data_IF_275142889083
#
_entry.id   IF_275142889083
#
_cell.length_a   1.000
_cell.length_b   1.000
_cell.length_c   1.000
_cell.angle_alpha   90.00
_cell.angle_beta   90.00
_cell.angle_gamma   90.00
#
_symmetry.space_group_name_H-M   'P 1'
#
loop_
_entity.id
_entity.type
_entity.pdbx_description
1 polymer ?
#
# COMPACT_ATOMS: atom_id res chain seq x y z
N UNK A 1 7.44 -19.73 26.11
CA UNK A 1 6.31 -18.43 25.84
C UNK A 1 5.60 -19.16 24.48
N UNK A 2 4.71 -18.92 24.86
CA UNK A 2 3.22 -18.74 23.78
C UNK A 2 3.28 -17.73 23.66
N UNK A 3 2.81 -17.10 21.89
CA UNK A 3 2.48 -16.14 21.56
C UNK A 3 1.11 -15.86 21.16
N UNK A 4 0.20 -14.64 21.73
CA UNK A 4 -1.16 -14.61 21.58
C UNK A 4 -1.62 -13.82 21.11
N UNK A 5 -0.48 -12.39 20.71
CA UNK A 5 -1.10 -11.75 19.53
C UNK A 5 -0.05 -10.94 18.90
N UNK A 6 -0.56 -10.21 18.01
CA UNK A 6 0.53 -9.59 17.28
C UNK A 6 -0.24 -8.36 16.82
N UNK A 7 0.78 -7.41 16.85
CA UNK A 7 -0.16 -5.60 16.17
C UNK A 7 1.09 -5.49 15.53
N UNK A 8 0.66 -4.92 14.26
CA UNK A 8 1.76 -4.58 13.01
C UNK A 8 1.18 -3.07 12.62
N UNK A 9 1.96 -2.03 12.97
CA UNK A 9 1.62 -0.83 12.66
C UNK A 9 2.73 -0.40 11.18
N UNK A 10 2.27 -0.08 9.87
CA UNK A 10 3.23 0.12 9.49
C UNK A 10 3.04 1.21 8.25
N UNK A 11 3.76 2.14 7.45
CA UNK A 11 3.61 3.33 6.64
C UNK A 11 3.36 2.53 5.13
N UNK A 12 2.77 2.83 4.51
CA UNK A 12 2.78 2.73 3.21
C UNK A 12 4.10 2.57 2.14
N UNK A 13 3.86 2.37 1.30
CA UNK A 13 5.50 2.31 0.75
C UNK A 13 5.78 3.40 -0.21
N UNK A 14 7.03 3.32 -1.19
CA UNK A 14 7.70 4.25 -2.10
C UNK A 14 5.87 4.96 -2.53
N UNK A 15 5.71 5.92 -2.91
CA UNK A 15 4.99 6.76 -3.73
C UNK A 15 5.29 8.23 -4.19
N UNK A 16 4.56 8.68 -5.56
CA UNK A 16 5.47 9.71 -6.08
C UNK A 16 5.26 11.08 -4.71
N UNK A 17 5.90 12.13 -5.23
CA UNK A 17 5.32 12.97 -4.43
C UNK A 17 4.31 13.80 -4.07
N UNK A 18 4.46 14.77 -2.96
CA UNK A 18 2.98 15.27 -3.07
C UNK A 18 3.11 17.20 -3.32
N UNK A 19 4.49 17.47 -3.24
CA UNK A 19 4.91 18.85 -4.35
C UNK A 19 6.11 18.13 -5.24
N UNK A 20 5.61 19.39 -6.08
CA UNK A 20 7.26 19.09 -7.08
C UNK A 20 8.01 20.64 -7.17
N UNK A 21 9.05 19.83 -6.72
CA UNK A 21 10.25 21.25 -6.55
C UNK A 21 11.01 21.16 -8.23
N UNK A 22 11.05 22.64 -8.24
CA UNK A 22 11.97 22.71 -9.76
C UNK A 22 13.43 23.70 -9.21
N UNK A 23 14.21 22.99 -10.21
CA UNK A 23 15.75 23.84 -10.43
C UNK A 23 16.04 24.22 -11.15
N UNK A 24 16.66 25.61 -11.25
CA UNK A 24 17.14 25.71 -12.30
C UNK A 24 18.37 25.30 -12.97
N UNK A 25 19.42 24.03 -11.94
CA UNK A 25 20.53 23.65 -12.16
C UNK A 25 20.17 22.24 -12.84
N UNK A 26 19.33 21.47 -12.15
CA UNK A 26 19.11 19.93 -12.37
C UNK A 26 17.37 19.72 -13.56
N UNK A 27 17.36 19.17 -13.95
CA UNK A 27 16.66 18.35 -15.21
C UNK A 27 15.21 17.84 -13.97
N UNK A 28 14.03 18.36 -14.41
CA UNK A 28 12.99 17.61 -13.82
C UNK A 28 13.24 16.21 -13.60
N UNK A 29 11.96 15.49 -12.73
CA UNK A 29 12.69 14.10 -12.69
C UNK A 29 11.12 13.43 -13.37
N UNK A 30 10.90 12.76 -13.94
CA UNK A 30 9.88 12.36 -14.78
C UNK A 30 9.13 11.64 -14.13
N UNK A 31 7.68 11.43 -13.84
CA UNK A 31 7.11 10.37 -12.95
C UNK A 31 5.97 9.88 -14.18
N UNK A 32 6.44 9.04 -15.01
CA UNK A 32 4.94 7.75 -15.58
C UNK A 32 4.21 7.28 -14.79
N UNK A 33 3.04 7.34 -15.17
CA UNK A 33 1.64 6.83 -15.22
C UNK A 33 2.41 5.00 -14.70
N UNK A 34 2.98 4.75 -15.44
CA UNK A 34 4.06 3.09 -15.50
C UNK A 34 4.06 2.73 -14.37
N UNK A 35 5.28 3.83 -13.16
CA UNK A 35 5.37 3.84 -11.71
C UNK A 35 4.45 3.07 -11.16
N UNK A 36 3.35 3.24 -11.26
CA UNK A 36 2.03 3.52 -10.46
C UNK A 36 0.86 2.32 -10.65
N UNK A 37 1.26 1.75 -11.91
CA UNK A 37 0.29 0.08 -12.44
C UNK A 37 0.47 -0.66 -11.11
N UNK A 38 -0.20 -1.44 -11.10
CA UNK A 38 -0.12 -3.13 -10.19
C UNK A 38 0.85 -3.76 -10.84
N UNK A 39 1.44 -4.43 -9.31
CA UNK A 39 2.55 -5.57 -10.03
C UNK A 39 1.31 -6.60 -9.71
N UNK A 40 0.99 -7.99 -10.87
CA UNK A 40 0.77 -9.02 -10.72
C UNK A 40 0.48 -10.15 -9.47
N UNK A 41 1.91 -9.85 -9.15
CA UNK A 41 1.75 -10.63 -7.16
C UNK A 41 1.09 -9.92 -6.64
N UNK A 42 0.89 -8.92 -5.90
CA UNK A 42 0.39 -7.51 -5.25
C UNK A 42 -1.26 -7.82 -5.24
N UNK A 43 -1.48 -8.11 -6.57
CA UNK A 43 -3.14 -8.42 -6.54
C UNK A 43 -4.16 -9.45 -5.94
N UNK A 44 -5.05 -8.69 -4.58
CA UNK A 44 -5.75 -8.96 -3.55
C UNK A 44 -7.11 -9.14 -3.95
N UNK A 45 -8.17 -9.24 -3.52
CA UNK A 45 -9.83 -8.68 -3.81
C UNK A 45 -9.64 -8.22 -2.29
N UNK A 46 -9.95 -7.03 -2.18
CA UNK A 46 -10.71 -6.41 -0.87
C UNK A 46 -11.98 -5.10 -1.37
N UNK A 47 -12.71 -5.34 0.05
CA UNK A 47 -13.41 -4.63 -0.07
C UNK A 47 -13.63 -3.49 1.74
N UNK A 48 -14.32 -2.48 1.27
CA UNK A 48 -13.43 -1.55 2.26
C UNK A 48 -15.48 -1.53 3.07
N UNK A 49 -15.01 -1.32 4.33
CA UNK A 49 -16.33 -1.17 5.28
C UNK A 49 -16.10 -0.23 5.94
N UNK A 50 -17.37 0.47 6.36
CA UNK A 50 -17.40 1.53 7.19
C UNK A 50 -17.56 1.03 8.71
N UNK A 51 -16.26 1.15 9.61
CA UNK A 51 -16.81 0.25 10.98
C UNK A 51 -18.05 0.93 12.11
N UNK A 52 -18.45 2.28 11.69
CA UNK A 52 -20.02 2.46 12.05
C UNK A 52 -20.56 2.24 11.79
N UNK A 53 -21.23 1.83 10.52
CA UNK A 53 -22.42 1.53 9.94
C UNK A 53 -22.41 -0.24 9.83
N UNK A 54 -21.53 -0.48 9.03
CA UNK A 54 -20.97 -1.74 8.59
C UNK A 54 -21.40 -2.12 7.41
N UNK A 55 -21.53 -0.79 6.82
CA UNK A 55 -21.88 -1.23 5.44
C UNK A 55 -20.87 -0.74 4.26
N UNK A 56 -20.71 -1.42 3.39
CA UNK A 56 -19.48 -1.46 2.22
C UNK A 56 -19.80 0.28 2.18
N UNK A 57 -18.66 0.10 1.85
CA UNK A 57 -18.43 1.67 1.27
C UNK A 57 -17.34 2.03 0.07
N UNK A 58 -17.28 3.21 -0.68
CA UNK A 58 -16.34 3.47 -1.59
C UNK A 58 -15.13 4.62 -0.93
N UNK A 59 -13.75 4.55 -1.45
CA UNK A 59 -13.07 5.52 -1.72
C UNK A 59 -13.56 6.69 -1.79
N UNK A 60 -13.80 7.90 -1.43
CA UNK A 60 -14.29 8.95 -1.83
C UNK A 60 -13.12 9.93 -2.39
N UNK A 61 -13.65 10.45 -3.78
CA UNK A 61 -12.30 10.94 -4.65
C UNK A 61 -11.55 11.76 -3.78
N UNK A 62 -10.34 11.02 -3.92
CA UNK A 62 -9.28 11.54 -2.96
C UNK A 62 -9.14 12.93 -2.94
N UNK A 63 -8.65 13.95 -2.01
CA UNK A 63 -8.26 15.42 -1.97
C UNK A 63 -7.03 15.39 -3.29
N UNK A 64 -6.51 14.54 -2.74
CA UNK A 64 -4.75 14.67 -4.04
C UNK A 64 -5.48 14.18 -5.63
N UNK A 65 -6.57 13.65 -5.63
CA UNK A 65 -7.14 13.68 -7.02
C UNK A 65 -7.46 15.19 -8.00
N UNK A 66 -7.70 16.14 -6.80
CA UNK A 66 -7.59 17.13 -7.38
C UNK A 66 -6.32 18.37 -7.04
N UNK A 67 -5.15 17.68 -7.13
CA UNK A 67 -4.15 18.59 -7.18
C UNK A 67 -3.65 18.39 -8.84
N UNK A 68 -2.26 18.96 -8.76
CA UNK A 68 -1.72 19.14 -10.03
C UNK A 68 -0.94 17.58 -10.35
N UNK A 69 -0.83 17.44 -11.94
CA UNK A 69 0.22 15.99 -12.45
C UNK A 69 1.77 16.61 -12.61
N UNK A 70 2.01 15.38 -11.78
CA UNK A 70 3.61 15.66 -12.33
C UNK A 70 4.22 15.67 -13.65
N UNK A 71 5.30 15.94 -13.96
CA UNK A 71 6.05 16.06 -15.15
C UNK A 71 6.21 14.31 -15.40
N UNK A 72 5.91 14.20 -16.52
CA UNK A 72 5.38 12.43 -17.17
C UNK A 72 4.52 11.93 -16.89
N UNK A 73 3.27 12.91 -16.46
CA UNK A 73 1.50 12.16 -16.47
C UNK A 73 1.07 11.97 -15.10
N UNK A 74 2.05 11.60 -14.57
CA UNK A 74 1.67 10.92 -13.22
C UNK A 74 0.65 11.56 -11.97
N UNK A 75 0.25 11.04 -11.14
CA UNK A 75 -0.93 11.74 -10.44
C UNK A 75 0.31 11.93 -8.52
N UNK A 76 -0.11 13.00 -8.12
CA UNK A 76 0.87 13.37 -6.58
C UNK A 76 0.29 12.29 -5.66
N UNK A 77 1.34 11.28 -4.86
CA UNK A 77 1.11 10.81 -3.62
C UNK A 77 0.70 9.16 -4.07
N UNK A 78 0.39 8.75 -5.18
CA UNK A 78 0.14 7.39 -6.11
C UNK A 78 1.37 6.27 -5.42
N UNK A 79 0.45 4.96 -5.07
CA UNK A 79 1.56 4.37 -5.01
C UNK A 79 2.32 3.51 -6.07
N UNK A 80 3.56 3.59 -5.60
CA UNK A 80 4.45 3.28 -7.39
C UNK A 80 4.42 1.50 -6.34
N UNK A 81 5.34 1.21 -7.97
CA UNK A 81 5.44 -0.29 -8.07
C UNK A 81 5.89 -0.75 -7.15
N UNK A 82 7.27 0.13 -6.82
CA UNK A 82 8.55 -0.03 -5.72
C UNK A 82 7.30 0.17 -4.31
N UNK A 83 6.46 0.70 -4.11
CA UNK A 83 5.50 0.68 -2.78
C UNK A 83 4.86 -0.32 -2.56
N UNK A 84 4.53 -0.48 -3.66
CA UNK A 84 3.64 -1.75 -3.59
C UNK A 84 4.49 -3.28 -2.95
N UNK A 85 5.45 -3.32 -3.89
CA UNK A 85 6.75 -4.67 -3.71
C UNK A 85 7.37 -4.32 -2.37
N UNK A 86 7.54 -2.99 -1.88
CA UNK A 86 7.80 -3.18 0.00
C UNK A 86 6.76 -3.33 0.74
N UNK A 87 5.55 -3.31 0.56
CA UNK A 87 4.79 -4.26 1.50
C UNK A 87 4.47 -5.32 1.31
N UNK A 88 4.30 -5.81 -0.34
CA UNK A 88 4.70 -7.05 -0.41
C UNK A 88 5.72 -7.81 0.61
N UNK A 89 7.03 -7.26 0.74
CA UNK A 89 8.50 -7.83 1.28
C UNK A 89 8.17 -7.95 2.73
N UNK A 90 7.02 -6.84 3.41
CA UNK A 90 7.05 -6.82 4.70
C UNK A 90 5.74 -7.77 4.78
N UNK A 91 4.46 -8.18 4.04
CA UNK A 91 3.89 -9.37 4.22
C UNK A 91 4.88 -10.54 3.76
N UNK A 92 5.74 -11.17 3.38
CA UNK A 92 7.24 -12.09 3.79
C UNK A 92 6.61 -12.35 4.35
N UNK A 93 7.55 -11.27 5.20
CA UNK A 93 8.54 -11.48 6.37
C UNK A 93 7.41 -11.94 7.58
N UNK A 94 6.15 -11.53 7.52
CA UNK A 94 5.37 -11.57 8.57
C UNK A 94 5.19 -13.00 8.32
N UNK A 95 4.72 -13.41 7.02
CA UNK A 95 4.59 -14.97 6.87
C UNK A 95 5.71 -15.54 7.49
N UNK A 96 6.45 -15.37 6.89
CA UNK A 96 7.89 -16.74 7.84
C UNK A 96 8.01 -16.35 9.18
N UNK A 97 7.86 -15.45 9.53
CA UNK A 97 7.50 -15.40 11.34
C UNK A 97 6.41 -15.59 11.69
N UNK A 98 5.27 -15.20 11.28
CA UNK A 98 4.06 -15.98 11.92
C UNK A 98 3.17 -17.00 11.93
N UNK A 99 3.28 -17.69 10.50
CA UNK A 99 2.98 -18.72 9.57
C UNK A 99 4.08 -19.61 9.80
N UNK A 100 5.40 -19.70 9.43
CA UNK A 100 5.95 -20.96 8.89
C UNK A 100 7.12 -20.98 10.46
N UNK A 101 7.40 -19.84 11.28
CA UNK A 101 8.31 -20.37 12.46
C UNK A 101 7.18 -20.80 13.90
N UNK A 102 6.56 -19.88 13.52
CA UNK A 102 5.45 -20.00 14.87
C UNK A 102 3.85 -20.24 14.78
N UNK A 103 3.48 -21.32 13.10
CA UNK A 103 2.24 -21.64 13.06
C UNK A 103 1.21 -20.98 13.90
N UNK A 104 1.07 -19.60 14.10
CA UNK A 104 0.66 -18.99 14.51
C UNK A 104 -1.25 -18.22 13.72
N UNK A 105 -0.74 -18.08 12.41
CA UNK A 105 -1.87 -17.54 11.51
C UNK A 105 -2.25 -19.46 10.14
N UNK A 106 -3.18 -18.91 9.71
CA UNK A 106 -3.57 -20.09 8.33
C UNK A 106 -2.47 -19.22 7.15
N UNK A 107 -2.83 -20.65 6.68
CA UNK A 107 -2.35 -20.50 5.11
C UNK A 107 -3.02 -19.58 4.06
N UNK A 108 -4.05 -19.81 4.72
CA UNK A 108 -5.61 -19.00 3.89
C UNK A 108 -6.16 -18.02 4.75
N UNK A 109 -6.01 -16.90 4.37
CA UNK A 109 -7.02 -15.84 4.88
C UNK A 109 -8.15 -16.40 5.64
N UNK A 110 -7.88 -16.21 6.91
CA UNK A 110 -9.04 -16.34 7.80
C UNK A 110 -9.72 -15.07 8.40
N UNK A 111 -10.83 -14.47 7.95
CA UNK A 111 -11.16 -13.31 8.88
C UNK A 111 -11.03 -13.26 10.47
N UNK A 112 -11.41 -14.00 11.03
CA UNK A 112 -11.79 -14.30 12.30
C UNK A 112 -10.00 -14.29 13.09
N UNK A 113 -8.62 -14.52 12.31
CA UNK A 113 -7.56 -14.11 12.97
C UNK A 113 -6.94 -12.69 12.56
N UNK A 114 -7.58 -12.00 12.07
CA UNK A 114 -7.57 -10.52 11.70
C UNK A 114 -8.63 -9.74 12.34
N UNK A 115 -8.02 -8.90 13.02
CA UNK A 115 -9.04 -7.96 13.91
C UNK A 115 -8.53 -6.24 13.74
#
# INVERSE_FOLDING_TARGET
MKLLQVQVFFRHGARTPLFHVKSSIFPEAIWSPELSTDLPHTLFPYRLIDISTQKQTQLSSDYLDKLFVLPGGNKVGELTKTGQQDAYNLGIRLKKQYKDNYNFISYQFQPSQFQ
#
